data_IF_798483111673
#
_entry.id   IF_798483111673
#
_cell.length_a   1.000
_cell.length_b   1.000
_cell.length_c   1.000
_cell.angle_alpha   90.00
_cell.angle_beta   90.00
_cell.angle_gamma   90.00
#
_symmetry.space_group_name_H-M   'P 1'
#
loop_
_entity.id
_entity.type
_entity.pdbx_description
1 polymer ?
#
# COMPACT_ATOMS: atom_id res chain seq x y z
N UNK A 1 -11.84 -2.65 -12.80
CA UNK A 1 -11.91 -2.46 -11.69
C UNK A 1 -11.29 -3.73 -10.55
N UNK A 2 -10.57 -3.57 -9.10
CA UNK A 2 -9.97 -4.73 -8.48
C UNK A 2 -11.42 -5.08 -7.23
N UNK A 3 -10.90 -6.05 -6.63
CA UNK A 3 -11.30 -6.52 -5.40
C UNK A 3 -10.11 -7.09 -4.61
N UNK A 4 -9.73 -5.80 -4.05
CA UNK A 4 -8.95 -5.97 -3.06
C UNK A 4 -8.90 -5.14 -1.60
N UNK A 5 -9.90 -4.30 -1.65
CA UNK A 5 -10.72 -3.62 -0.43
C UNK A 5 -11.86 -3.08 -0.46
N UNK A 6 -12.60 -3.75 -0.03
CA UNK A 6 -13.93 -3.74 0.21
C UNK A 6 -14.20 -1.91 0.54
N UNK A 7 -15.57 -1.26 -0.27
CA UNK A 7 -16.00 -0.07 -0.34
C UNK A 7 -14.27 0.95 -0.89
N UNK A 8 -13.61 0.55 -1.21
CA UNK A 8 -12.21 1.48 -1.70
C UNK A 8 -11.52 0.99 -3.62
N UNK A 9 -12.27 -0.61 -3.75
CA UNK A 9 -11.95 -0.34 -5.05
C UNK A 9 -12.05 0.07 -6.22
N UNK A 10 -13.14 1.07 -6.32
CA UNK A 10 -13.53 1.67 -7.41
C UNK A 10 -12.75 3.37 -7.32
N UNK A 11 -11.66 3.85 -6.01
CA UNK A 11 -11.14 4.94 -5.83
C UNK A 11 -9.99 4.65 -5.50
N UNK A 12 -9.31 3.59 -5.70
CA UNK A 12 -7.73 3.04 -5.37
C UNK A 12 -7.17 2.47 -6.02
N UNK A 13 -5.83 2.40 -5.91
CA UNK A 13 -4.66 1.27 -6.51
C UNK A 13 -4.53 0.42 -4.98
N UNK A 14 -4.73 -0.97 -5.48
CA UNK A 14 -4.01 -2.33 -4.69
C UNK A 14 -2.43 -2.53 -4.96
N UNK A 15 -1.74 -2.59 -4.28
CA UNK A 15 -0.29 -2.87 -4.07
C UNK A 15 -0.31 -3.97 -3.67
N UNK A 16 -0.02 -5.29 -4.10
CA UNK A 16 0.21 -6.36 -2.81
C UNK A 16 1.65 -6.94 -2.90
N UNK A 17 1.93 -7.34 -1.70
CA UNK A 17 3.61 -7.77 -1.40
C UNK A 17 3.13 -9.42 -1.51
N UNK A 18 4.13 -9.86 -2.69
CA UNK A 18 4.08 -11.32 -2.33
C UNK A 18 4.46 -12.30 -1.01
N UNK A 19 3.42 -12.52 -0.14
CA UNK A 19 4.39 -13.22 1.38
C UNK A 19 3.72 -12.86 2.11
N UNK A 20 3.95 -13.44 3.44
CA UNK A 20 3.69 -12.85 4.73
C UNK A 20 4.83 -11.62 5.98
N UNK A 21 4.02 -10.88 6.18
CA UNK A 21 4.90 -9.61 6.82
C UNK A 21 4.04 -9.20 8.47
N UNK A 22 3.88 -10.01 9.02
CA UNK A 22 3.65 -9.92 10.35
C UNK A 22 4.36 -9.64 11.41
N UNK A 23 5.45 -10.95 10.88
CA UNK A 23 7.35 -10.60 11.83
C UNK A 23 8.23 -10.55 11.04
N UNK A 24 8.20 -10.08 9.74
CA UNK A 24 9.10 -10.07 8.69
C UNK A 24 8.96 -8.70 7.68
N UNK A 25 9.46 -7.97 7.40
CA UNK A 25 9.87 -7.01 6.42
C UNK A 25 10.08 -7.54 4.95
N UNK A 26 9.16 -7.22 4.32
CA UNK A 26 9.92 -7.01 2.39
C UNK A 26 11.04 -7.16 2.31
N UNK A 27 11.86 -7.49 1.44
CA UNK A 27 13.37 -7.26 1.12
C UNK A 27 13.48 -6.08 0.45
N UNK A 28 14.38 -5.35 0.39
CA UNK A 28 14.87 -3.76 -0.14
C UNK A 28 14.27 -3.83 -1.90
N UNK A 29 14.25 -4.51 -2.20
CA UNK A 29 13.89 -4.79 -4.26
C UNK A 29 12.35 -4.42 -3.94
N UNK A 30 11.81 -5.25 -2.99
CA UNK A 30 9.96 -5.19 -3.08
C UNK A 30 9.75 -4.19 -2.49
N UNK A 31 10.42 -3.36 -1.30
CA UNK A 31 9.82 -2.02 -0.78
C UNK A 31 9.91 -0.81 -1.99
N UNK A 32 11.82 -0.75 -2.83
CA UNK A 32 11.80 -0.35 -3.66
C UNK A 32 10.93 -0.38 -5.20
N UNK A 33 10.41 -1.17 -5.79
CA UNK A 33 9.55 -1.73 -6.37
C UNK A 33 8.18 -1.03 -6.11
N UNK A 34 7.66 -1.07 -4.98
CA UNK A 34 6.64 -0.38 -4.60
C UNK A 34 6.34 0.66 -4.58
N UNK A 35 7.26 1.91 -3.97
CA UNK A 35 7.62 3.18 -3.81
C UNK A 35 7.97 3.54 -5.14
N UNK A 36 8.62 2.74 -6.53
CA UNK A 36 9.01 3.19 -7.92
C UNK A 36 7.39 3.23 -8.35
N UNK A 37 6.79 2.10 -8.27
CA UNK A 37 5.26 2.13 -8.91
C UNK A 37 4.18 2.94 -8.62
N UNK A 38 4.20 3.74 -7.12
CA UNK A 38 3.55 4.60 -6.57
C UNK A 38 4.19 5.83 -7.40
N UNK A 39 4.94 5.98 -7.31
CA UNK A 39 5.27 7.58 -8.43
C UNK A 39 5.74 7.88 -9.83
N UNK A 40 5.52 6.28 -10.06
CA UNK A 40 5.13 6.08 -11.97
C UNK A 40 3.60 6.38 -12.12
N UNK A 41 2.39 5.77 -11.26
CA UNK A 41 1.04 6.06 -10.98
C UNK A 41 1.15 7.88 -10.88
N UNK A 42 1.53 7.93 -9.80
CA UNK A 42 1.09 9.87 -9.90
C UNK A 42 1.87 10.33 -11.08
N UNK A 43 3.52 9.81 -11.44
CA UNK A 43 3.50 10.60 -12.60
C UNK A 43 3.05 10.53 -14.13
N UNK A 44 1.94 9.39 -14.03
CA UNK A 44 1.29 9.13 -15.50
C UNK A 44 -0.09 9.68 -14.70
N UNK A 45 -0.44 10.30 -14.05
CA UNK A 45 -1.97 10.40 -13.69
C UNK A 45 -2.88 9.32 -13.22
N UNK A 46 -2.31 8.32 -13.47
CA UNK A 46 -3.18 6.97 -12.39
C UNK A 46 -3.55 7.09 -11.25
N UNK A 47 -2.82 8.05 -10.63
CA UNK A 47 -2.74 8.30 -9.14
C UNK A 47 -2.81 10.25 -8.65
N UNK A 48 -3.67 10.24 -8.07
CA UNK A 48 -3.47 11.98 -8.20
C UNK A 48 -2.42 12.56 -6.95
N UNK A 49 -1.94 13.76 -7.17
CA UNK A 49 -0.46 14.22 -6.54
C UNK A 49 -1.24 14.12 -4.79
N UNK A 50 -2.21 14.51 -5.03
CA UNK A 50 -2.76 14.41 -3.15
C UNK A 50 -3.18 13.21 -2.70
N UNK A 51 -2.65 11.77 -3.29
CA UNK A 51 -3.15 10.26 -2.85
C UNK A 51 -3.22 10.72 -1.34
N UNK A 52 -3.64 9.29 -0.68
CA UNK A 52 -3.17 9.08 1.04
C UNK A 52 -3.17 7.71 0.75
N UNK A 53 -1.99 7.27 0.94
CA UNK A 53 -1.40 5.86 1.41
C UNK A 53 -1.89 5.59 2.70
N UNK A 54 -2.73 4.22 2.54
CA UNK A 54 -2.80 3.59 3.68
C UNK A 54 -2.69 2.21 3.71
N UNK A 55 -2.70 1.29 4.79
CA UNK A 55 -2.77 -0.64 5.05
C UNK A 55 -3.92 -0.54 4.43
N UNK A 56 -4.18 -1.60 4.60
CA UNK A 56 -5.48 -2.38 4.28
C UNK A 56 -6.24 -2.85 5.33
N UNK A 57 -5.79 -2.69 6.76
CA UNK A 57 -6.29 -2.76 8.06
C UNK A 57 -6.45 -1.54 8.17
N UNK A 58 -6.59 -0.80 7.99
CA UNK A 58 -7.13 0.90 8.02
C UNK A 58 -8.53 1.21 7.28
N UNK A 59 -8.79 -0.04 6.74
CA UNK A 59 -10.19 0.36 5.30
C UNK A 59 -11.02 -0.78 5.77
N UNK A 60 -10.59 -1.99 6.14
CA UNK A 60 -11.20 -3.32 6.31
C UNK A 60 -10.90 -3.81 7.59
N UNK A 61 -11.43 -4.65 8.00
CA UNK A 61 -10.94 -5.60 9.38
C UNK A 61 -10.21 -6.64 9.04
N UNK A 62 -8.97 -6.43 8.90
CA UNK A 62 -8.42 -7.04 8.44
C UNK A 62 -6.90 -7.19 9.36
N UNK A 63 -5.86 -8.08 9.41
CA UNK A 63 -4.45 -8.05 9.86
C UNK A 63 -3.44 -7.52 8.78
N UNK A 64 -3.79 -7.41 7.06
CA UNK A 64 -3.21 -6.95 6.45
C UNK A 64 -2.82 -5.85 6.85
N UNK A 65 -1.32 -5.34 5.75
CA UNK A 65 -0.38 -6.01 5.35
C UNK A 65 0.45 -6.46 6.33
N UNK A 66 -0.21 -7.10 7.61
CA UNK A 66 0.99 -7.20 8.44
C UNK A 66 1.70 -6.50 9.28
N UNK A 67 2.34 -6.42 10.53
CA UNK A 67 2.64 -6.00 11.75
C UNK A 67 4.04 -4.99 10.90
N UNK A 68 5.03 -5.73 10.69
CA UNK A 68 6.27 -5.70 10.40
C UNK A 68 6.24 -4.39 9.28
N UNK A 69 5.49 -5.17 7.59
CA UNK A 69 5.27 -4.44 6.69
C UNK A 69 4.32 -2.95 7.17
N UNK A 70 3.29 -3.18 8.21
CA UNK A 70 2.59 -1.97 8.29
C UNK A 70 3.42 -0.72 8.90
N UNK A 71 4.08 -1.22 9.72
CA UNK A 71 5.44 -0.25 10.53
C UNK A 71 6.28 0.19 9.99
N UNK A 72 6.40 -0.28 8.51
CA UNK A 72 7.10 0.05 7.25
C UNK A 72 6.98 1.33 6.89
N UNK A 73 5.84 1.04 6.04
CA UNK A 73 4.73 1.93 5.19
C UNK A 73 3.95 3.15 6.13
N UNK A 74 3.63 3.26 7.48
CA UNK A 74 3.35 4.18 8.44
C UNK A 74 5.18 5.25 8.18
N UNK A 75 5.63 5.06 7.92
CA UNK A 75 7.04 5.92 7.53
C UNK A 75 7.16 6.30 6.01
N UNK A 76 6.18 6.17 5.25
CA UNK A 76 6.14 6.84 4.06
C UNK A 76 5.49 8.27 4.12
N UNK A 77 6.11 8.76 2.94
CA UNK A 77 5.46 10.00 2.63
C UNK A 77 3.59 9.74 2.27
N UNK A 78 2.87 10.36 2.86
CA UNK A 78 1.20 10.37 2.38
C UNK A 78 0.19 9.11 3.26
N UNK A 79 1.13 8.75 3.71
CA UNK A 79 0.91 7.92 5.02
C UNK A 79 -0.54 8.50 5.88
N UNK A 80 -2.14 7.81 6.09
CA UNK A 80 -2.81 8.02 6.74
C UNK A 80 -3.33 6.91 7.48
N UNK A 81 -3.38 6.50 9.01
CA UNK A 81 -4.02 5.23 9.41
C UNK A 81 -5.90 5.37 8.99
#
# INVERSE_FOLDING_TARGET
MGAHAKGWNHKSLGFSFLGSFSRRVPNAAALNAARRLIQCAVSRGFLSRSYTLKGHRNVNPTSCPGDALYRVIRGWPRFKA
#
